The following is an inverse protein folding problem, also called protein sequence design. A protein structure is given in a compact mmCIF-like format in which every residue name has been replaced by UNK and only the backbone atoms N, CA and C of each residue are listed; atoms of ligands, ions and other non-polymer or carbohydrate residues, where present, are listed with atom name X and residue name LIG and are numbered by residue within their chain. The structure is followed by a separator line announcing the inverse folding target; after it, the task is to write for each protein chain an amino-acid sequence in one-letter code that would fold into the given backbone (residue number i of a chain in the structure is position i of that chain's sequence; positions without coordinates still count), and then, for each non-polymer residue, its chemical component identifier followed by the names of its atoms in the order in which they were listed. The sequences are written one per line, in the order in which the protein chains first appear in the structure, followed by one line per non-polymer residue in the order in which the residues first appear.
data_IF_534778736585
#
_entry.id   IF_534778736585
#
_cell.length_a   1.000
_cell.length_b   1.000
_cell.length_c   1.000
_cell.angle_alpha   90.00
_cell.angle_beta   90.00
_cell.angle_gamma   90.00
#
_symmetry.space_group_name_H-M   'P 1'
#
loop_
_entity.id
_entity.type
_entity.pdbx_description
1 polymer ?
#
# COMPACT_ATOMS: atom_id res chain seq x y z
N UNK A 1 1.27 4.89 -15.74
CA UNK A 1 1.19 2.86 -15.17
C UNK A 1 1.02 2.21 -16.82
N UNK A 2 1.60 1.43 -16.78
CA UNK A 2 1.30 0.46 -18.04
C UNK A 2 1.53 -0.99 -17.08
N UNK A 3 0.48 -1.35 -16.76
CA UNK A 3 0.30 -2.58 -16.08
C UNK A 3 -0.58 -3.65 -16.62
N UNK A 4 -0.40 -5.14 -17.04
CA UNK A 4 -1.29 -5.79 -17.43
C UNK A 4 -2.52 -6.09 -16.85
N UNK A 5 -3.49 -5.86 -17.92
CA UNK A 5 -5.09 -5.64 -17.51
C UNK A 5 -5.49 -7.22 -17.15
N UNK A 6 -5.89 -6.97 -15.50
CA UNK A 6 -6.38 -8.05 -15.49
C UNK A 6 -7.62 -8.11 -15.57
N UNK A 7 -8.23 -6.95 -16.43
CA UNK A 7 -9.67 -7.16 -16.60
C UNK A 7 -10.16 -7.92 -17.94
N UNK A 8 -9.39 -8.50 -18.58
CA UNK A 8 -9.56 -10.14 -19.59
C UNK A 8 -10.64 -11.18 -18.59
N UNK A 9 -10.61 -11.37 -17.51
CA UNK A 9 -11.32 -12.59 -16.26
C UNK A 9 -12.56 -11.98 -16.29
N UNK A 10 -13.52 -12.72 -15.87
CA UNK A 10 -15.10 -12.74 -15.41
C UNK A 10 -15.04 -11.88 -14.20
N UNK A 11 -15.81 -10.53 -13.91
CA UNK A 11 -16.14 -9.94 -12.90
C UNK A 11 -16.47 -10.69 -11.32
N UNK A 12 -17.42 -11.55 -11.62
CA UNK A 12 -17.54 -12.25 -10.49
C UNK A 12 -16.51 -12.70 -9.50
N UNK A 13 -15.20 -13.01 -9.47
CA UNK A 13 -14.43 -13.30 -8.97
C UNK A 13 -13.15 -12.47 -8.36
N UNK A 14 -13.19 -11.31 -8.93
CA UNK A 14 -11.88 -10.67 -8.84
C UNK A 14 -12.15 -9.63 -7.13
N UNK A 15 -12.74 -9.21 -6.73
CA UNK A 15 -12.55 -8.20 -5.38
C UNK A 15 -13.18 -9.09 -4.31
N UNK A 16 -11.54 -9.37 -3.82
CA UNK A 16 -11.59 -9.71 -2.27
C UNK A 16 -11.66 -8.16 -1.24
N UNK A 17 -12.89 -7.94 -1.52
CA UNK A 17 -12.84 -6.67 -0.14
C UNK A 17 -12.86 -6.81 0.75
N UNK A 18 -11.94 -6.14 1.61
CA UNK A 18 -12.21 -7.02 3.10
C UNK A 18 -12.94 -6.26 3.69
N UNK A 19 -14.09 -7.51 4.66
CA UNK A 19 -14.81 -6.66 5.35
C UNK A 19 -14.61 -6.12 7.14
N UNK A 20 -14.63 -4.98 6.85
CA UNK A 20 -14.11 -4.04 7.63
C UNK A 20 -15.53 -3.78 9.02
N UNK A 21 -15.30 -4.69 10.12
CA UNK A 21 -16.33 -4.70 10.82
C UNK A 21 -16.20 -3.96 12.48
N UNK A 22 -16.73 -3.04 12.37
CA UNK A 22 -17.06 -2.33 13.87
C UNK A 22 -18.48 -2.32 14.66
N UNK A 23 -18.28 -1.40 15.35
CA UNK A 23 -19.22 -1.31 16.55
C UNK A 23 -19.94 0.70 16.68
N UNK A 24 -20.82 0.94 16.03
CA UNK A 24 -20.75 2.11 16.26
C UNK A 24 -21.55 2.25 17.94
N UNK A 25 -21.90 3.43 18.75
CA UNK A 25 -22.21 3.91 19.72
C UNK A 25 -23.53 4.54 19.68
N UNK A 26 -23.28 5.36 18.89
CA UNK A 26 -24.50 6.51 18.44
C UNK A 26 -24.53 6.54 16.92
N UNK A 27 -24.93 7.30 16.21
CA UNK A 27 -25.12 7.83 14.73
C UNK A 27 -23.61 8.29 14.75
N UNK A 28 -22.60 7.27 13.66
CA UNK A 28 -21.91 7.73 13.34
C UNK A 28 -21.46 7.63 11.71
N UNK A 29 -20.34 8.33 11.56
CA UNK A 29 -19.33 8.80 10.10
C UNK A 29 -18.43 8.35 10.59
N UNK A 30 -18.75 6.47 9.59
CA UNK A 30 -17.34 6.27 9.58
C UNK A 30 -16.60 6.24 8.20
N UNK A 31 -14.92 6.88 8.37
CA UNK A 31 -14.39 7.56 7.39
C UNK A 31 -13.05 6.22 7.64
N UNK A 32 -12.84 5.76 5.91
CA UNK A 32 -11.83 4.72 6.13
C UNK A 32 -10.33 5.65 5.24
N UNK A 33 -9.21 5.38 5.40
CA UNK A 33 -8.21 5.77 4.74
C UNK A 33 -7.37 5.08 4.56
N UNK A 34 -6.58 5.05 3.29
CA UNK A 34 -5.23 4.00 3.10
C UNK A 34 -4.71 5.15 2.44
N UNK A 35 -3.14 4.42 2.93
CA UNK A 35 -1.67 5.55 2.61
C UNK A 35 -2.49 6.92 2.95
N UNK A 36 -3.09 7.55 3.95
CA UNK A 36 -3.67 9.18 3.97
C UNK A 36 -4.30 9.75 3.17
N UNK A 37 -5.26 8.41 2.20
CA UNK A 37 -6.21 8.71 1.56
C UNK A 37 -7.47 8.51 2.03
N UNK A 38 -8.58 8.97 1.82
CA UNK A 38 -10.23 8.41 1.98
C UNK A 38 -10.40 7.57 1.07
N UNK A 39 -10.77 6.77 1.09
CA UNK A 39 -11.06 5.66 -0.13
C UNK A 39 -12.67 4.72 0.18
N UNK A 40 -13.15 5.55 1.90
CA UNK A 40 -14.75 5.21 1.89
C UNK A 40 -14.83 5.99 3.10
N UNK A 41 -16.10 6.36 3.11
CA UNK A 41 -17.23 7.74 4.08
C UNK A 41 -18.18 7.30 3.68
N UNK A 42 -19.12 7.16 4.68
CA UNK A 42 -20.38 6.76 5.07
C UNK A 42 -20.69 6.51 6.46
N UNK A 43 -22.12 7.27 6.81
CA UNK A 43 -22.70 7.14 7.97
C UNK A 43 -23.51 5.72 8.47
N UNK A 44 -23.37 5.11 9.28
CA UNK A 44 -23.96 4.44 10.03
C UNK A 44 -24.80 4.05 11.11
N UNK A 45 -25.58 3.78 11.09
CA UNK A 45 -26.69 3.75 12.18
C UNK A 45 -26.12 2.90 13.65
N UNK A 46 -26.62 3.59 14.99
CA UNK A 46 -26.00 2.83 15.81
C UNK A 46 -26.11 1.22 16.00
N UNK A 47 -25.17 0.50 16.68
CA UNK A 47 -24.94 -0.92 16.41
C UNK A 47 -24.12 -1.21 15.87
N UNK A 48 -24.07 -2.79 15.67
CA UNK A 48 -22.44 -3.42 14.53
C UNK A 48 -22.66 -3.07 13.48
N UNK A 49 -21.71 -2.44 13.32
CA UNK A 49 -21.60 -2.38 11.20
C UNK A 49 -20.67 -2.72 10.22
N UNK A 50 -20.49 -3.44 9.04
CA UNK A 50 -19.79 -4.07 8.45
C UNK A 50 -20.03 -3.74 6.73
N UNK A 51 -18.53 -3.10 6.61
CA UNK A 51 -18.60 -2.08 5.74
C UNK A 51 -18.31 -3.35 4.71
N UNK A 52 -18.57 -4.01 3.40
CA UNK A 52 -18.32 -4.67 2.18
C UNK A 52 -17.87 -4.18 1.43
N UNK A 53 -18.20 -2.89 0.60
CA UNK A 53 -17.95 -1.95 -0.36
C UNK A 53 -16.61 -1.34 -0.46
N UNK A 54 -15.82 -1.64 0.54
CA UNK A 54 -14.57 -1.02 0.41
C UNK A 54 -13.97 -0.92 -1.05
N UNK A 55 -13.58 -0.20 -2.13
CA UNK A 55 -12.83 0.32 -3.16
C UNK A 55 -11.67 0.69 -2.42
N UNK A 56 -10.74 -0.89 -1.73
CA UNK A 56 -9.55 -0.81 -1.91
C UNK A 56 -8.73 -1.03 -2.84
N UNK A 57 -7.78 -0.18 -3.24
CA UNK A 57 -6.51 -0.06 -4.44
C UNK A 57 -5.90 -1.47 -4.43
N UNK A 58 -5.32 -2.00 -5.47
CA UNK A 58 -4.30 -3.12 -5.08
C UNK A 58 -3.50 -2.89 -4.38
N UNK A 59 -2.70 -1.64 -4.16
CA UNK A 59 -1.83 -1.77 -3.22
C UNK A 59 -2.20 -2.25 -1.45
N UNK A 60 -0.85 -3.55 -1.21
CA UNK A 60 -1.12 -3.61 0.06
C UNK A 60 -0.92 -2.25 1.32
N UNK A 61 -1.36 -2.45 2.31
CA UNK A 61 -1.48 -1.11 3.51
C UNK A 61 -2.93 -0.75 4.25
N UNK A 62 -2.16 -0.59 5.44
CA UNK A 62 -2.97 -0.76 6.88
C UNK A 62 -4.09 0.59 6.43
N UNK A 63 -5.57 -0.50 6.51
CA UNK A 63 -6.98 0.52 6.76
C UNK A 63 -7.00 1.49 8.23
N UNK A 64 -6.86 3.04 8.00
CA UNK A 64 -7.06 3.37 9.25
C UNK A 64 -8.54 3.97 9.07
N UNK A 65 -8.77 3.18 10.45
CA UNK A 65 -10.64 3.55 10.39
C UNK A 65 -10.62 4.49 11.33
N UNK A 66 -11.58 5.78 11.09
CA UNK A 66 -12.30 6.50 12.24
C UNK A 66 -13.30 6.48 11.97
N UNK A 67 -14.19 6.58 13.30
CA UNK A 67 -15.33 6.34 13.49
C UNK A 67 -15.45 7.96 14.38
N UNK A 68 -16.34 8.74 14.03
CA UNK A 68 -16.53 9.97 14.09
C UNK A 68 -18.20 9.93 14.29
N UNK A 69 -18.27 9.79 16.31
CA UNK A 69 -19.48 9.60 17.18
C UNK A 69 -20.77 11.19 17.14
N UNK A 70 -22.22 10.92 17.32
CA UNK A 70 -22.85 11.96 16.92
C UNK A 70 -22.11 12.82 18.53
N UNK A 71 -21.57 12.00 19.37
CA UNK A 71 -21.33 12.78 21.27
C UNK A 71 -19.96 13.49 20.50
N UNK A 72 -19.66 13.36 19.56
CA UNK A 72 -18.44 14.35 19.19
C UNK A 72 -17.21 12.93 20.21
N UNK A 73 -17.06 11.83 20.60
CA UNK A 73 -16.28 11.12 20.70
C UNK A 73 -15.72 10.07 19.31
N UNK A 74 -14.43 9.96 19.43
CA UNK A 74 -13.74 9.46 18.25
C UNK A 74 -13.29 8.45 18.55
N UNK A 75 -13.16 7.11 17.55
CA UNK A 75 -13.10 5.94 17.76
C UNK A 75 -12.27 5.55 16.52
N UNK A 76 -10.69 5.43 17.14
CA UNK A 76 -9.89 4.84 15.84
C UNK A 76 -9.41 3.51 15.91
N UNK A 77 -8.95 2.90 14.72
CA UNK A 77 -8.52 1.68 14.68
C UNK A 77 -7.71 1.19 13.62
N UNK A 78 -6.85 0.59 13.20
CA UNK A 78 -5.91 -0.41 12.94
C UNK A 78 -6.48 -1.29 11.44
N UNK A 79 -6.64 -1.63 10.66
CA UNK A 79 -7.43 -3.00 10.24
C UNK A 79 -6.11 -3.24 9.08
N UNK A 80 -5.30 -4.33 9.17
CA UNK A 80 -4.25 -4.72 8.71
C UNK A 80 -4.99 -5.40 7.35
N UNK A 81 -4.29 -4.58 6.31
CA UNK A 81 -4.34 -5.08 4.92
C UNK A 81 -3.41 -5.56 4.73
N UNK A 82 -3.25 -6.79 3.86
CA UNK A 82 -2.80 -8.04 2.96
C UNK A 82 -3.51 -8.08 2.23
N UNK A 83 -2.84 -7.56 0.93
CA UNK A 83 -3.54 -8.22 -0.22
C UNK A 83 -2.82 -9.66 -0.65
N UNK A 84 -4.09 -10.86 -0.42
CA UNK A 84 -3.80 -12.47 -0.86
C UNK A 84 -2.83 -12.39 -2.19
N UNK A 85 -1.16 -13.02 -1.69
CA UNK A 85 -0.58 -13.22 -2.54
C UNK A 85 -1.91 -14.23 -3.30
N UNK A 86 -1.90 -13.77 -5.08
CA UNK A 86 -2.61 -14.29 -6.30
C UNK A 86 -1.76 -14.99 -6.61
N UNK A 87 -2.31 -16.50 -6.46
CA UNK A 87 -1.56 -17.44 -6.85
C UNK A 87 -2.29 -17.49 -8.56
N UNK A 88 -1.15 -17.64 -9.71
CA UNK A 88 -1.47 -17.01 -10.95
C UNK A 88 -1.93 -18.26 -11.69
N UNK A 89 -2.65 -18.83 -12.60
CA UNK A 89 -2.72 -20.54 -13.39
C UNK A 89 -1.09 -20.24 -13.94
N UNK A 90 -0.61 -21.39 -14.24
CA UNK A 90 0.83 -21.56 -15.28
C UNK A 90 0.60 -21.13 -16.52
N UNK A 91 1.60 -20.41 -16.68
CA UNK A 91 1.66 -19.83 -17.74
C UNK A 91 1.36 -18.21 -18.52
N UNK A 92 0.84 -17.85 -16.82
CA UNK A 92 -0.13 -16.51 -16.75
C UNK A 92 1.25 -15.56 -16.25
N UNK A 93 1.29 -14.21 -17.19
CA UNK A 93 2.37 -13.69 -16.50
C UNK A 93 1.67 -12.54 -16.42
N UNK A 94 1.87 -11.65 -15.10
CA UNK A 94 1.23 -10.68 -15.01
C UNK A 94 2.42 -9.68 -14.62
N UNK A 95 2.72 -8.57 -14.88
CA UNK A 95 3.40 -7.12 -15.03
C UNK A 95 3.00 -6.07 -14.83
N UNK A 96 3.24 -4.98 -13.84
CA UNK A 96 3.40 -3.53 -13.58
C UNK A 96 4.48 -2.96 -13.29
N UNK A 97 4.40 -1.27 -14.41
CA UNK A 97 5.53 -0.63 -14.27
C UNK A 97 4.39 0.47 -13.73
N UNK A 98 5.52 1.34 -12.86
CA UNK A 98 5.05 2.49 -12.26
C UNK A 98 5.86 3.39 -12.60
N UNK A 99 5.74 4.71 -13.10
CA UNK A 99 6.61 5.95 -13.37
C UNK A 99 5.74 7.23 -12.76
N UNK A 100 5.86 7.94 -11.94
CA UNK A 100 5.43 9.19 -11.22
C UNK A 100 6.16 9.73 -10.44
N UNK A 101 5.53 10.81 -9.85
CA UNK A 101 5.81 11.36 -8.27
C UNK A 101 4.83 11.45 -7.24
N UNK A 102 5.41 10.71 -5.91
CA UNK A 102 4.80 10.77 -4.60
C UNK A 102 4.23 11.98 -4.21
N UNK A 103 3.21 11.85 -4.29
CA UNK A 103 1.87 13.23 -3.79
C UNK A 103 1.76 12.32 -2.15
N UNK A 104 2.52 12.76 -1.37
CA UNK A 104 1.70 12.77 -0.13
C UNK A 104 0.71 14.03 0.22
N UNK A 105 -0.23 13.75 0.64
CA UNK A 105 -1.37 14.75 1.09
C UNK A 105 -0.74 16.10 2.39
N UNK A 106 0.33 15.20 2.96
CA UNK A 106 1.05 16.45 3.87
C UNK A 106 1.87 17.42 2.84
N UNK A 107 2.29 18.56 3.43
CA UNK A 107 2.72 19.70 2.41
C UNK A 107 4.42 19.53 3.25
N UNK A 108 4.50 18.90 3.92
CA UNK A 108 6.09 18.44 4.45
C UNK A 108 6.73 17.63 3.66
N UNK A 109 6.69 17.01 2.66
CA UNK A 109 7.22 15.87 1.88
C UNK A 109 7.68 16.29 0.79
N UNK A 110 8.98 15.94 0.79
CA UNK A 110 9.28 16.31 -1.30
C UNK A 110 8.70 15.68 -2.21
N UNK A 111 8.42 16.11 -3.03
CA UNK A 111 8.01 15.61 -4.39
C UNK A 111 9.10 14.23 -5.22
N UNK A 112 9.49 13.44 -4.39
CA UNK A 112 10.06 12.51 -4.87
C UNK A 112 9.78 11.72 -6.38
N UNK A 113 10.37 11.63 -7.36
CA UNK A 113 10.15 11.29 -8.19
C UNK A 113 10.03 9.28 -7.85
N UNK A 114 9.09 8.39 -7.98
CA UNK A 114 8.89 6.79 -7.61
C UNK A 114 8.87 6.45 -9.33
N UNK A 115 9.58 4.99 -8.98
CA UNK A 115 9.47 4.11 -10.39
C UNK A 115 9.48 3.03 -9.41
N UNK A 116 8.19 1.93 -10.11
CA UNK A 116 8.51 0.60 -9.79
C UNK A 116 7.98 -0.03 -10.75
N UNK A 117 8.37 -1.23 -10.90
CA UNK A 117 8.35 -2.32 -11.38
C UNK A 117 8.22 -3.92 -10.91
N UNK A 118 6.61 -4.37 -11.23
CA UNK A 118 6.39 -5.84 -10.33
C UNK A 118 6.46 -6.59 -11.59
N UNK A 119 6.46 -7.84 -11.27
CA UNK A 119 6.72 -9.14 -12.32
C UNK A 119 5.88 -10.40 -11.48
N UNK A 120 5.09 -11.23 -11.98
CA UNK A 120 4.70 -12.33 -11.24
C UNK A 120 4.56 -13.28 -12.31
N UNK A 121 5.01 -14.72 -12.35
CA UNK A 121 5.03 -15.76 -13.32
C UNK A 121 4.36 -17.17 -12.41
N UNK A 122 3.17 -17.66 -13.26
CA UNK A 122 2.69 -18.70 -12.97
C UNK A 122 4.11 -20.17 -13.61
N UNK A 123 4.44 -20.29 -12.69
CA UNK A 123 5.39 -21.86 -13.05
C UNK A 123 4.51 -23.18 -13.26
N UNK A 124 4.87 -24.43 -13.94
CA UNK A 124 4.43 -26.16 -13.80
C UNK A 124 4.17 -26.04 -12.02
N UNK A 125 2.89 -26.67 -11.66
CA UNK A 125 3.21 -27.63 -10.38
C UNK A 125 2.44 -26.96 -9.53
N UNK A 126 1.79 -25.60 -9.94
CA UNK A 126 0.57 -24.70 -9.03
C UNK A 126 1.91 -23.75 -8.10
N UNK A 127 3.25 -23.41 -8.90
CA UNK A 127 4.22 -22.56 -8.26
C UNK A 127 3.93 -21.19 -9.04
N UNK A 128 3.68 -20.07 -7.56
CA UNK A 128 3.80 -18.80 -8.58
C UNK A 128 5.08 -18.29 -8.05
N UNK A 129 6.02 -17.37 -8.86
CA UNK A 129 7.20 -16.62 -8.54
C UNK A 129 6.70 -15.04 -8.12
N UNK A 130 7.28 -14.53 -8.03
CA UNK A 130 6.92 -12.95 -8.08
C UNK A 130 8.46 -11.91 -7.80
N UNK A 131 8.34 -11.07 -7.93
CA UNK A 131 9.73 -10.22 -7.87
C UNK A 131 8.54 -8.62 -8.22
N UNK A 132 9.54 -7.72 -7.53
CA UNK A 132 9.37 -6.38 -7.66
C UNK A 132 10.48 -5.63 -7.05
N UNK A 133 11.11 -4.61 -8.16
CA UNK A 133 11.98 -3.42 -7.25
C UNK A 133 10.93 -1.96 -7.58
N UNK A 134 11.26 -1.29 -6.31
CA UNK A 134 10.84 -0.01 -6.29
C UNK A 134 12.09 0.92 -6.12
N UNK A 135 12.06 2.09 -6.49
CA UNK A 135 13.44 2.97 -6.62
C UNK A 135 12.94 4.30 -6.52
N UNK A 136 13.02 5.25 -5.60
CA UNK A 136 12.90 6.79 -5.44
C UNK A 136 13.99 7.11 -4.96
N UNK A 137 13.68 8.95 -5.50
CA UNK A 137 15.08 9.57 -4.96
C UNK A 137 15.79 9.36 -3.89
N UNK A 138 15.78 9.25 -2.75
CA UNK A 138 16.13 8.64 -1.58
C UNK A 138 15.86 6.92 -0.93
N UNK A 139 15.60 6.37 -2.02
CA UNK A 139 15.07 5.03 -1.61
C UNK A 139 14.64 3.54 -2.15
N UNK A 140 15.84 2.61 -2.26
CA UNK A 140 15.52 1.53 -3.23
C UNK A 140 15.34 0.54 -2.25
N UNK A 141 14.30 -0.51 -3.01
CA UNK A 141 13.75 -1.74 -2.39
C UNK A 141 13.43 -2.65 -3.56
N UNK A 142 14.24 -3.65 -3.21
CA UNK A 142 13.60 -5.12 -4.35
C UNK A 142 13.16 -6.42 -3.06
N UNK A 143 12.05 -6.98 -4.14
CA UNK A 143 11.48 -7.92 -3.66
C UNK A 143 11.46 -8.88 -4.36
N UNK A 144 11.76 -10.86 -3.86
CA UNK A 144 11.81 -12.01 -4.48
C UNK A 144 10.97 -12.52 -3.69
N UNK A 145 9.53 -13.49 -4.30
CA UNK A 145 9.25 -14.45 -3.44
C UNK A 145 8.27 -15.69 -4.57
N UNK A 146 7.92 -16.79 -3.50
CA UNK A 146 7.51 -17.55 -4.18
C UNK A 146 6.12 -18.12 -3.53
N UNK A 147 5.20 -18.67 -4.53
CA UNK A 147 4.21 -19.21 -3.57
C UNK A 147 3.86 -20.55 -4.06
N UNK A 148 3.11 -21.46 -3.49
CA UNK A 148 2.61 -22.22 -3.69
C UNK A 148 1.51 -23.06 -3.54
N UNK A 149 0.80 -23.19 -4.82
CA UNK A 149 -0.64 -23.77 -4.46
C UNK A 149 -1.22 -25.15 -4.12
N UNK A 150 -0.34 -25.88 -3.88
CA UNK A 150 -0.70 -27.64 -4.23
C UNK A 150 -1.13 -28.14 -3.00
N UNK A 151 -1.17 -27.06 -1.98
CA UNK A 151 -1.71 -27.52 -0.70
C UNK A 151 -3.35 -28.14 -1.08
N UNK A 152 -3.78 -29.27 -1.29
CA UNK A 152 -4.94 -29.94 -0.82
C UNK A 152 -5.67 -28.94 -0.17
N UNK A 153 -7.35 -28.72 -0.90
CA UNK A 153 -8.22 -27.62 -0.35
C UNK A 153 -8.05 -26.08 -0.12
N UNK A 154 -7.25 -25.94 -1.23
CA UNK A 154 -7.26 -24.31 -1.49
C UNK A 154 -6.26 -24.04 -0.68
N UNK A 155 -5.08 -24.10 -0.12
CA UNK A 155 -3.87 -23.99 0.71
C UNK A 155 -2.84 -22.86 0.23
N UNK A 156 -2.83 -21.79 0.44
CA UNK A 156 -1.39 -20.81 -0.26
C UNK A 156 -0.70 -20.98 0.99
N UNK A 157 1.02 -21.61 0.32
CA UNK A 157 2.02 -20.89 1.04
C UNK A 157 2.46 -20.17 0.20
N UNK A 158 3.29 -18.91 0.67
CA UNK A 158 3.68 -17.87 0.05
C UNK A 158 5.41 -17.64 1.03
N UNK A 159 6.37 -17.35 0.15
CA UNK A 159 7.48 -17.17 1.40
C UNK A 159 8.26 -15.87 0.07
N UNK A 160 8.86 -15.02 1.02
CA UNK A 160 9.09 -13.86 0.09
C UNK A 160 10.09 -13.01 1.04
N UNK A 161 11.13 -12.32 0.45
CA UNK A 161 12.72 -11.60 1.07
C UNK A 161 12.17 -10.61 0.31
N UNK A 162 12.79 -9.29 1.16
CA UNK A 162 12.85 -7.82 1.07
C UNK A 162 14.09 -7.21 1.35
N UNK A 163 14.66 -6.62 0.39
CA UNK A 163 16.08 -5.99 0.57
C UNK A 163 15.83 -4.57 0.25
N UNK A 164 16.11 -3.28 1.12
CA UNK A 164 15.91 -2.21 1.44
C UNK A 164 16.80 -1.25 1.46
N UNK A 165 17.48 -0.10 0.52
CA UNK A 165 18.18 0.55 1.14
C UNK A 165 17.68 2.23 0.81
N UNK A 166 18.31 2.66 1.72
CA UNK A 166 18.24 4.52 2.44
C UNK A 166 19.35 4.80 1.55
N UNK A 167 19.39 5.51 0.50
CA UNK A 167 20.55 6.64 0.22
C UNK A 167 20.07 7.86 0.50
N UNK A 168 21.04 8.14 1.68
CA UNK A 168 21.24 9.42 2.55
C UNK A 168 21.60 10.55 1.72
N UNK A 169 21.26 11.40 1.43
CA UNK A 169 21.43 12.70 0.49
C UNK A 169 22.75 13.50 1.25
N UNK A 170 23.89 13.30 0.88
CA UNK A 170 25.05 14.06 1.79
C UNK A 170 24.74 15.74 1.63
N UNK A 171 24.64 16.61 2.28
CA UNK A 171 24.18 17.36 2.45
C UNK A 171 26.09 18.16 2.11
N UNK A 172 26.10 18.60 1.61
CA UNK A 172 27.02 19.74 0.94
C UNK A 172 27.04 21.08 1.69
N UNK A 173 27.71 21.32 2.76
CA UNK A 173 27.41 22.48 3.28
C UNK A 173 28.28 23.59 2.91
N UNK A 174 27.66 24.15 1.81
CA UNK A 174 28.53 25.45 1.81
C UNK A 174 28.34 26.33 2.77
N UNK A 175 29.47 26.28 3.72
CA UNK A 175 29.53 27.43 4.58
C UNK A 175 30.33 28.23 3.52
N UNK A 176 29.98 29.52 3.75
CA UNK A 176 30.62 30.63 3.60
C UNK A 176 31.82 31.16 4.68
N UNK A 177 33.25 31.74 3.76
CA UNK A 177 34.16 32.04 4.71
C UNK A 177 33.76 32.86 5.92
N UNK A 178 34.02 32.72 7.08
CA UNK A 178 33.53 33.78 7.59
C UNK A 178 34.31 35.38 7.64
N UNK A 179 33.54 36.42 7.56
CA UNK A 179 34.63 37.93 7.57
C UNK A 179 34.83 38.09 8.89
N UNK A 180 36.09 38.22 9.27
CA UNK A 180 36.68 38.39 10.47
C UNK A 180 36.54 40.20 10.66
N UNK A 181 35.38 40.29 11.67
CA UNK A 181 35.23 41.55 11.89
C UNK A 181 35.69 41.82 13.47
N UNK A 182 37.39 42.40 13.87
CA UNK A 182 38.00 42.74 14.66
C UNK A 182 36.95 43.97 15.08
N UNK A 183 36.53 43.95 15.83
CA UNK A 183 36.58 45.49 16.71
C UNK A 183 36.93 45.56 18.52
N UNK A 184 38.24 46.13 18.44
CA UNK A 184 38.73 47.02 19.61
C UNK A 184 40.21 48.04 18.69
N UNK A 185 40.52 48.91 19.61
CA UNK A 185 39.42 49.64 20.52
C UNK A 185 39.74 51.46 20.27
#
# INVERSE_FOLDING_TARGET
MLASDDNMVPYSERQFAPVVRGIARTQARVEVKQNGYTIYNTTVAPGPFALRDLSVTDSSGDLHVTVWEADGSTQMFVVPYQTPAIALHQGYLKYSLLAGRYRSSDSATDKAQIAQATLMYGLPWNLTAYGGIQSATHYQAALLGLGDLSGGGGVYLSMEATHTVSVRGRRYSKEPPGDCVTATS
#
